data_IF_421578262432
#
_entry.id   IF_421578262432
#
_cell.length_a   1.000
_cell.length_b   1.000
_cell.length_c   1.000
_cell.angle_alpha   90.00
_cell.angle_beta   90.00
_cell.angle_gamma   90.00
#
_symmetry.space_group_name_H-M   'P 1'
#
loop_
_entity.id
_entity.type
_entity.pdbx_description
1 polymer ?
#
# COMPACT_ATOMS: atom_id res chain seq x y z
N UNK A 1 -3.49 -6.94 16.31
CA UNK A 1 -2.95 -5.88 14.99
C UNK A 1 -4.65 -5.61 14.12
N UNK A 2 -4.50 -4.69 14.36
CA UNK A 2 -5.35 -4.46 12.84
C UNK A 2 -5.22 -4.17 11.24
N UNK A 3 -5.45 -5.15 10.65
CA UNK A 3 -5.70 -5.13 8.98
C UNK A 3 -6.28 -4.11 8.45
N UNK A 4 -5.44 -2.95 7.84
CA UNK A 4 -6.07 -2.39 7.20
C UNK A 4 -6.08 -2.91 5.48
N UNK A 5 -7.01 -3.43 4.81
CA UNK A 5 -7.32 -3.25 3.80
C UNK A 5 -7.88 -2.26 2.48
N UNK A 6 -8.41 -1.35 3.45
CA UNK A 6 -8.79 0.43 2.56
C UNK A 6 -8.65 1.35 3.34
N UNK A 7 -8.18 2.43 2.57
CA UNK A 7 -8.12 4.15 3.33
C UNK A 7 -9.54 4.23 4.61
N UNK A 8 -10.49 3.63 4.04
CA UNK A 8 -11.74 4.20 4.38
C UNK A 8 -11.76 3.62 5.72
N UNK A 9 -10.78 2.32 6.21
CA UNK A 9 -10.94 1.72 7.76
C UNK A 9 -9.89 3.00 8.41
N UNK A 10 -9.58 3.67 8.39
CA UNK A 10 -9.13 4.68 9.18
C UNK A 10 -10.18 5.97 9.71
N UNK A 11 -10.82 6.03 10.59
CA UNK A 11 -11.86 6.60 11.59
C UNK A 11 -11.27 8.07 11.50
N UNK A 12 -9.45 8.93 10.98
CA UNK A 12 -9.33 10.23 10.54
C UNK A 12 -9.51 10.09 9.67
N UNK A 13 -9.99 9.42 8.71
CA UNK A 13 -10.08 9.89 6.93
C UNK A 13 -11.41 9.53 6.51
N UNK A 14 -12.06 9.67 7.61
CA UNK A 14 -13.55 9.14 7.10
C UNK A 14 -14.36 10.49 6.36
N UNK A 15 -13.55 12.48 6.95
CA UNK A 15 -14.59 12.99 6.71
C UNK A 15 -14.03 13.83 5.09
N UNK A 16 -12.88 12.93 4.68
CA UNK A 16 -12.12 13.47 3.65
C UNK A 16 -12.85 12.69 2.44
N UNK A 17 -12.88 13.10 1.11
CA UNK A 17 -13.21 12.52 0.28
C UNK A 17 -12.04 11.82 -0.23
N UNK A 18 -12.89 10.78 -1.64
CA UNK A 18 -11.78 9.84 -1.98
C UNK A 18 -10.30 10.58 -2.28
N UNK A 19 -10.42 11.72 -3.43
CA UNK A 19 -9.17 12.61 -3.84
C UNK A 19 -8.39 12.99 -2.50
N UNK A 20 -8.76 13.25 -1.64
CA UNK A 20 -8.26 13.86 -0.51
C UNK A 20 -7.63 13.04 0.41
N UNK A 21 -8.23 11.81 0.64
CA UNK A 21 -7.30 10.50 1.13
C UNK A 21 -6.10 9.69 0.31
N UNK A 22 -6.50 10.08 -1.37
CA UNK A 22 -5.03 9.58 -1.41
C UNK A 22 -4.06 10.48 -1.42
N UNK A 23 -4.32 11.51 -1.29
CA UNK A 23 -2.80 12.83 -1.18
C UNK A 23 -2.87 12.79 0.06
N UNK A 24 -3.29 12.77 1.40
CA UNK A 24 -3.15 12.70 2.69
C UNK A 24 -2.24 10.79 2.85
N UNK A 25 -2.70 9.88 1.77
CA UNK A 25 -1.74 8.79 1.95
C UNK A 25 -0.41 8.72 1.39
N UNK A 26 -0.70 9.83 0.62
CA UNK A 26 0.88 9.97 -0.49
C UNK A 26 1.38 10.89 0.72
N UNK A 27 0.68 12.45 1.46
CA UNK A 27 1.81 12.51 2.31
C UNK A 27 2.24 11.87 3.30
N UNK A 28 1.71 10.98 3.90
CA UNK A 28 2.13 9.72 4.62
C UNK A 28 2.56 8.76 4.09
N UNK A 29 2.85 8.68 2.72
CA UNK A 29 4.01 7.32 2.84
C UNK A 29 5.76 8.59 2.26
N UNK A 30 5.26 9.66 2.03
CA UNK A 30 6.55 10.46 1.37
C UNK A 30 7.42 10.58 2.90
N UNK A 31 6.82 10.81 4.54
CA UNK A 31 7.34 10.58 5.27
C UNK A 31 7.83 9.42 6.58
N UNK A 32 7.90 8.81 5.17
CA UNK A 32 8.47 7.28 6.18
C UNK A 32 9.98 7.25 5.72
N UNK A 33 10.53 7.04 7.11
CA UNK A 33 11.82 6.97 6.98
C UNK A 33 12.67 6.31 5.42
N UNK A 34 13.90 6.35 5.36
CA UNK A 34 14.38 5.70 4.28
C UNK A 34 14.49 4.11 4.65
N UNK A 35 15.38 3.69 5.91
CA UNK A 35 15.00 2.62 6.44
C UNK A 35 13.41 1.79 6.06
N UNK A 36 12.80 2.26 6.98
CA UNK A 36 11.10 1.92 6.46
C UNK A 36 10.63 1.70 5.24
N UNK A 37 10.96 2.54 4.04
CA UNK A 37 10.80 2.22 2.77
C UNK A 37 11.53 0.95 2.36
N UNK A 38 12.99 1.05 2.64
CA UNK A 38 13.02 -0.04 2.17
C UNK A 38 13.11 -1.30 2.34
N UNK A 39 12.62 -1.75 3.81
CA UNK A 39 11.57 -2.28 4.05
C UNK A 39 10.29 -2.92 3.97
N UNK A 40 9.68 -1.77 3.26
CA UNK A 40 8.76 -1.92 2.50
C UNK A 40 8.52 -2.44 1.58
N UNK A 41 9.76 -1.75 0.54
CA UNK A 41 10.05 -2.38 -0.44
C UNK A 41 10.69 -3.82 -0.45
N UNK A 42 11.21 -4.43 0.42
CA UNK A 42 12.13 -5.50 0.45
C UNK A 42 10.82 -6.66 0.66
N UNK A 43 10.17 -6.71 1.63
CA UNK A 43 8.61 -7.20 1.81
C UNK A 43 8.10 -7.67 0.52
N UNK A 44 7.87 -6.19 -0.38
CA UNK A 44 7.25 -6.47 -1.37
C UNK A 44 8.05 -7.37 -2.51
N UNK A 45 9.11 -7.52 -2.80
CA UNK A 45 9.85 -8.20 -3.42
C UNK A 45 9.54 -9.34 -2.78
N UNK A 46 9.96 -9.88 -1.46
CA UNK A 46 9.84 -11.27 -0.59
C UNK A 46 8.79 -11.98 -0.99
N UNK A 47 7.27 -10.99 -0.92
CA UNK A 47 5.90 -11.43 -1.39
C UNK A 47 6.18 -11.95 -2.56
N UNK A 48 6.67 -11.46 -3.61
CA UNK A 48 6.33 -11.29 -4.86
C UNK A 48 7.56 -12.57 -5.51
N UNK A 49 8.44 -13.19 -5.03
CA UNK A 49 9.76 -14.27 -5.42
C UNK A 49 9.07 -15.45 -5.67
N UNK A 50 8.17 -15.59 -4.01
CA UNK A 50 7.86 -17.36 -4.47
C UNK A 50 6.91 -17.59 -5.66
N UNK A 51 6.37 -16.97 -5.57
CA UNK A 51 5.16 -16.86 -6.95
C UNK A 51 5.67 -16.59 -8.14
N UNK A 52 6.38 -16.05 -8.55
CA UNK A 52 6.93 -15.97 -9.79
C UNK A 52 8.46 -16.80 -9.61
N UNK A 53 8.88 -17.52 -9.11
CA UNK A 53 9.14 -18.81 -9.08
C UNK A 53 8.59 -19.97 -9.53
N UNK A 54 7.54 -20.17 -8.66
CA UNK A 54 6.37 -21.38 -8.87
C UNK A 54 5.79 -21.32 -10.10
N UNK A 55 5.67 -20.06 -11.07
CA UNK A 55 5.19 -19.86 -12.64
C UNK A 55 6.43 -20.05 -13.40
N UNK A 56 7.53 -19.63 -12.94
CA UNK A 56 8.55 -20.50 -13.86
C UNK A 56 9.10 -22.16 -14.23
N UNK A 57 8.41 -22.62 -13.70
CA UNK A 57 8.23 -24.48 -13.65
C UNK A 57 7.22 -24.54 -14.39
N UNK A 58 6.37 -23.46 -15.51
CA UNK A 58 4.88 -23.64 -16.01
C UNK A 58 5.81 -23.54 -17.84
N UNK A 59 5.72 -24.91 -18.31
CA UNK A 59 6.27 -25.08 -19.74
C UNK A 59 5.48 -24.24 -20.69
N UNK A 60 4.05 -23.98 -19.98
CA UNK A 60 2.54 -24.22 -21.10
C UNK A 60 2.40 -22.61 -20.80
N UNK A 61 1.94 -22.71 -22.31
CA UNK A 61 1.03 -21.07 -22.37
C UNK A 61 -0.69 -21.16 -21.10
N UNK A 62 -0.30 -22.46 -20.36
CA UNK A 62 -1.53 -22.24 -19.34
C UNK A 62 -0.97 -21.70 -18.12
N UNK A 63 0.71 -20.83 -18.10
CA UNK A 63 0.77 -20.05 -17.07
C UNK A 63 0.29 -18.88 -16.93
N UNK A 64 -0.58 -18.40 -18.27
CA UNK A 64 -1.19 -16.91 -17.80
C UNK A 64 -2.26 -16.78 -16.98
N UNK A 65 -2.87 -17.69 -16.35
CA UNK A 65 -3.89 -18.23 -15.36
C UNK A 65 -3.64 -17.96 -14.08
N UNK A 66 -2.25 -18.44 -13.96
CA UNK A 66 -1.85 -18.22 -12.53
C UNK A 66 -1.32 -16.43 -12.26
N UNK A 67 -0.91 -16.43 -13.28
CA UNK A 67 -0.01 -15.40 -13.38
C UNK A 67 -1.06 -14.14 -13.21
N UNK A 68 -2.40 -13.99 -13.74
CA UNK A 68 -3.06 -13.22 -13.77
C UNK A 68 -3.54 -13.29 -12.08
N UNK A 69 -3.62 -14.53 -11.35
CA UNK A 69 -3.79 -14.98 -10.08
C UNK A 69 -2.99 -13.97 -9.04
N UNK A 70 -1.89 -14.17 -9.47
CA UNK A 70 -0.40 -13.74 -8.36
C UNK A 70 -0.20 -12.44 -9.07
N UNK A 71 -0.53 -11.39 -10.22
CA UNK A 71 -1.07 -10.05 -10.14
C UNK A 71 -2.02 -9.30 -9.21
N UNK A 72 -3.62 -10.22 -9.07
CA UNK A 72 -4.95 -9.68 -8.40
C UNK A 72 -4.06 -9.72 -6.90
N UNK A 73 -3.30 -11.60 -6.56
CA UNK A 73 -3.07 -11.26 -4.67
C UNK A 73 -1.88 -10.42 -4.50
N UNK A 74 -0.95 -10.01 -5.58
CA UNK A 74 0.07 -9.12 -5.35
C UNK A 74 -0.61 -7.66 -4.63
N UNK A 75 -1.71 -7.18 -5.76
CA UNK A 75 -2.90 -5.81 -4.95
C UNK A 75 -3.43 -5.82 -3.65
N UNK A 76 -3.79 -7.04 -3.62
CA UNK A 76 -5.01 -7.16 -2.46
C UNK A 76 -3.41 -7.86 -1.13
N UNK A 77 -2.58 -8.13 -0.74
CA UNK A 77 -1.46 -8.20 -0.06
C UNK A 77 -0.86 -7.18 0.23
N UNK A 78 -0.10 -6.31 -0.85
CA UNK A 78 0.50 -5.14 -1.07
C UNK A 78 -0.48 -3.74 -0.01
N UNK A 79 -1.82 -3.34 -0.48
CA UNK A 79 -2.36 -2.65 -0.52
C UNK A 79 -2.48 -2.47 1.32
N UNK A 80 -2.50 -3.59 2.39
CA UNK A 80 -2.90 -3.62 3.31
C UNK A 80 -1.16 -3.26 4.12
N UNK A 81 -0.16 -3.93 3.56
CA UNK A 81 1.21 -4.30 4.12
C UNK A 81 1.23 -2.87 3.80
N UNK A 82 1.39 -2.04 2.45
CA UNK A 82 1.73 -0.43 3.01
C UNK A 82 1.13 0.48 3.78
N UNK A 83 -0.32 -0.02 3.63
CA UNK A 83 -1.56 0.94 4.96
C UNK A 83 -0.83 0.77 6.29
N UNK A 84 -0.38 -0.68 6.68
CA UNK A 84 0.39 -0.87 8.10
C UNK A 84 1.31 0.19 8.39
N UNK A 85 2.10 0.33 7.31
CA UNK A 85 4.00 0.89 7.59
C UNK A 85 3.30 2.61 7.69
N UNK A 86 2.59 3.11 6.77
CA UNK A 86 1.76 4.72 6.81
C UNK A 86 0.82 4.98 8.15
N UNK A 87 0.50 4.18 8.70
CA UNK A 87 -0.34 4.02 9.95
C UNK A 87 0.02 4.84 10.73
N UNK A 88 1.31 4.95 10.94
CA UNK A 88 1.46 5.62 12.55
C UNK A 88 2.17 7.29 12.16
N UNK A 89 1.92 7.43 10.65
CA UNK A 89 2.81 9.03 10.05
C UNK A 89 1.16 9.72 9.69
N UNK A 90 -0.04 8.62 9.94
CA UNK A 90 -0.90 9.06 9.33
C UNK A 90 -1.99 10.52 9.60
N UNK A 91 -1.47 10.60 10.82
CA UNK A 91 -2.11 12.00 11.87
C UNK A 91 -1.64 12.82 11.57
N UNK A 92 -0.19 12.60 11.41
CA UNK A 92 0.87 14.20 10.93
C UNK A 92 0.22 14.37 9.37
N UNK A 93 0.28 13.43 8.80
CA UNK A 93 -0.02 13.55 7.01
C UNK A 93 -1.61 14.50 6.96
N UNK A 94 -2.76 14.23 8.05
CA UNK A 94 -3.68 14.77 7.86
C UNK A 94 -3.91 16.20 8.40
N UNK A 95 -3.28 16.31 9.40
CA UNK A 95 -2.63 17.91 10.06
C UNK A 95 -1.88 18.93 9.01
N UNK A 96 -1.10 18.07 7.98
CA UNK A 96 -0.53 18.93 6.90
C UNK A 96 -1.34 18.68 5.75
N UNK A 97 -2.00 18.19 5.36
CA UNK A 97 -2.88 18.20 4.17
C UNK A 97 -4.29 19.56 4.60
N UNK A 98 -4.53 19.34 5.70
CA UNK A 98 -5.66 20.70 6.75
C UNK A 98 -4.72 22.22 6.50
N UNK A 99 -3.87 21.94 6.67
CA UNK A 99 -2.54 23.23 6.63
C UNK A 99 -2.29 23.46 5.30
N UNK A 100 -1.98 22.87 4.27
CA UNK A 100 -1.91 22.90 2.78
C UNK A 100 -3.04 23.76 2.11
N UNK A 101 -4.35 22.63 2.92
CA UNK A 101 -6.06 23.29 1.86
C UNK A 101 -6.64 24.68 2.74
N UNK A 102 -6.34 24.90 3.85
CA UNK A 102 -6.01 26.29 4.61
C UNK A 102 -5.09 27.34 4.02
N UNK A 103 -4.50 27.21 3.07
CA UNK A 103 -3.40 28.40 2.55
C UNK A 103 -4.17 28.70 1.39
N UNK A 104 -4.95 28.19 0.42
CA UNK A 104 -5.47 28.16 -0.49
C UNK A 104 -6.92 28.62 -0.86
#
# INVERSE_FOLDING_TARGET
>A
MKFYFSSNQFAQLAAFDFHQRQEIIAIASSKLSPLSKFILNLLKLAVLIPPFFMLANIDSWLFVIPLVFVLLGYFIVLRPLSLLFISSHLDKAVKQFERESAVD
#
